data_IF_431123551378
#
_entry.id   IF_431123551378
#
_cell.length_a   1.000
_cell.length_b   1.000
_cell.length_c   1.000
_cell.angle_alpha   90.00
_cell.angle_beta   90.00
_cell.angle_gamma   90.00
#
_symmetry.space_group_name_H-M   'P 1'
#
loop_
_entity.id
_entity.type
_entity.pdbx_description
1 polymer ?
#
# COMPACT_ATOMS: atom_id res chain seq x y z
N UNK A 1 40.49 -31.64 13.60
CA UNK A 1 39.76 -31.26 12.31
C UNK A 1 38.82 -29.82 13.15
N UNK A 2 38.70 -28.85 12.60
CA UNK A 2 37.89 -27.64 12.78
C UNK A 2 36.83 -27.34 11.78
N UNK A 3 35.37 -28.29 12.18
CA UNK A 3 34.50 -27.69 11.12
C UNK A 3 33.94 -26.63 11.56
N UNK A 4 34.45 -25.26 10.21
CA UNK A 4 33.57 -24.21 10.30
C UNK A 4 32.13 -24.12 10.15
N UNK A 5 31.88 -23.81 11.07
CA UNK A 5 29.91 -23.05 11.03
C UNK A 5 30.12 -22.42 9.59
N UNK A 6 29.25 -22.87 8.16
CA UNK A 6 29.23 -22.32 7.54
C UNK A 6 27.97 -21.27 8.20
N UNK A 7 28.29 -20.10 8.53
CA UNK A 7 27.14 -19.10 8.77
C UNK A 7 25.95 -19.06 7.61
N UNK A 8 24.71 -19.29 8.29
CA UNK A 8 23.80 -18.64 7.86
C UNK A 8 23.40 -17.03 7.53
N UNK A 9 24.17 -16.45 6.55
CA UNK A 9 23.77 -15.15 5.88
C UNK A 9 22.72 -14.68 6.36
N UNK A 10 22.14 -13.95 7.49
CA UNK A 10 20.70 -13.54 7.57
C UNK A 10 20.87 -12.58 6.72
N UNK A 11 19.64 -13.07 5.80
CA UNK A 11 19.62 -12.42 4.92
C UNK A 11 17.93 -11.21 5.21
N UNK A 12 18.37 -10.53 5.62
CA UNK A 12 17.20 -9.63 6.56
C UNK A 12 15.88 -10.01 5.92
N UNK A 13 14.62 -10.51 6.91
CA UNK A 13 13.86 -10.21 6.48
C UNK A 13 12.80 -9.47 5.67
N UNK A 14 12.45 -9.79 4.74
CA UNK A 14 11.48 -8.92 3.77
C UNK A 14 11.00 -7.90 4.27
N UNK A 15 10.55 -7.04 3.67
CA UNK A 15 9.11 -6.01 4.09
C UNK A 15 8.09 -6.17 4.28
N UNK A 16 7.44 -6.76 4.50
CA UNK A 16 6.14 -6.68 4.54
C UNK A 16 5.58 -5.16 3.41
N UNK A 17 4.40 -5.61 2.81
CA UNK A 17 3.78 -4.94 1.83
C UNK A 17 2.56 -5.05 2.38
N UNK A 18 1.79 -3.61 2.58
CA UNK A 18 0.26 -3.72 3.04
C UNK A 18 -0.44 -2.85 1.85
N UNK A 19 -1.79 -3.60 1.61
CA UNK A 19 -2.94 -2.48 1.29
C UNK A 19 -3.58 -1.63 2.68
N UNK A 20 -3.55 -0.34 2.10
CA UNK A 20 -4.31 0.72 3.02
C UNK A 20 -5.32 1.47 2.53
N UNK A 21 -6.24 1.19 3.70
CA UNK A 21 -7.35 2.77 2.87
C UNK A 21 -7.49 3.29 4.21
N UNK A 22 -8.07 4.46 3.30
CA UNK A 22 -8.18 5.96 4.45
C UNK A 22 -9.10 6.47 3.47
N UNK A 23 -9.86 7.13 4.47
CA UNK A 23 -11.25 8.17 4.58
C UNK A 23 -10.33 9.82 4.17
N UNK A 24 -10.79 10.44 3.22
CA UNK A 24 -10.00 11.49 3.52
C UNK A 24 -10.92 12.24 4.67
N UNK A 25 -10.09 13.29 5.67
CA UNK A 25 -10.81 13.71 6.41
C UNK A 25 -11.48 14.90 6.02
N UNK A 26 -11.57 15.74 4.55
CA UNK A 26 -12.76 16.62 4.12
C UNK A 26 -14.10 15.76 3.52
N UNK A 27 -13.87 14.66 3.22
CA UNK A 27 -14.78 13.62 2.55
C UNK A 27 -14.72 12.00 3.02
N UNK A 28 -15.91 12.24 3.97
CA UNK A 28 -16.02 10.86 4.64
C UNK A 28 -16.53 9.30 3.37
N UNK A 29 -16.98 9.95 2.06
CA UNK A 29 -17.38 9.33 1.90
C UNK A 29 -16.78 8.66 0.52
N UNK A 30 -15.64 8.74 0.76
CA UNK A 30 -14.54 8.49 -0.37
C UNK A 30 -13.01 8.23 -0.03
N UNK A 31 -12.97 6.21 -0.52
CA UNK A 31 -12.03 5.72 0.30
C UNK A 31 -10.65 5.79 -0.58
N UNK A 32 -9.92 6.15 0.09
CA UNK A 32 -8.29 6.17 -0.28
C UNK A 32 -7.72 4.93 -0.08
N UNK A 33 -7.04 4.43 -1.35
CA UNK A 33 -6.02 3.07 -1.23
C UNK A 33 -4.72 3.58 -1.55
N UNK A 34 -3.76 2.75 -0.64
CA UNK A 34 -2.37 2.56 -0.89
C UNK A 34 -1.82 1.72 -0.48
N UNK A 35 -0.23 1.99 -0.86
CA UNK A 35 0.12 0.83 -0.66
C UNK A 35 1.44 1.12 0.27
N UNK A 36 1.68 0.50 1.32
CA UNK A 36 2.73 0.49 2.70
C UNK A 36 3.65 -0.26 3.13
N UNK A 37 4.67 0.08 3.40
CA UNK A 37 5.72 -0.80 3.39
C UNK A 37 6.03 -0.53 4.54
N UNK A 38 6.18 -1.94 5.41
CA UNK A 38 6.39 -1.32 6.89
C UNK A 38 8.06 -2.59 6.98
N UNK A 39 9.04 -1.78 7.89
CA UNK A 39 10.46 -2.00 8.26
C UNK A 39 10.14 -2.82 9.64
N UNK A 40 10.54 -3.69 9.07
CA UNK A 40 10.76 -4.49 10.87
C UNK A 40 11.68 -4.18 11.57
N UNK A 41 11.31 -3.53 13.02
CA UNK A 41 11.87 -3.23 13.98
C UNK A 41 12.51 -1.88 13.84
N UNK A 42 11.85 -1.09 13.17
CA UNK A 42 11.94 1.16 13.28
C UNK A 42 10.54 1.20 12.66
N UNK A 43 10.30 2.68 12.88
CA UNK A 43 9.46 3.57 12.46
C UNK A 43 9.33 3.92 11.16
N UNK A 44 10.77 3.65 9.92
CA UNK A 44 10.61 4.36 8.88
C UNK A 44 9.90 3.40 7.94
N UNK A 45 8.48 3.97 7.93
CA UNK A 45 7.79 3.30 7.16
C UNK A 45 7.58 3.94 5.67
N UNK A 46 7.57 3.81 4.69
CA UNK A 46 7.28 4.02 3.71
C UNK A 46 5.84 4.05 2.94
N UNK A 47 5.31 5.17 2.51
CA UNK A 47 3.61 4.86 1.82
C UNK A 47 3.30 5.78 0.75
N UNK A 48 3.08 4.82 -0.08
CA UNK A 48 3.08 5.56 -1.56
C UNK A 48 1.56 5.18 -1.86
N UNK A 49 0.65 6.40 -2.46
CA UNK A 49 -0.64 7.01 -2.49
C UNK A 49 -0.90 7.78 -3.19
N UNK A 50 -2.14 7.57 -4.32
CA UNK A 50 -2.78 8.61 -5.30
C UNK A 50 -3.36 9.53 -4.55
N UNK A 51 -3.69 10.64 -4.18
CA UNK A 51 -4.11 11.59 -3.24
C UNK A 51 -4.50 12.88 -4.06
N UNK A 52 -5.45 13.66 -3.80
CA UNK A 52 -5.97 14.41 -4.53
C UNK A 52 -7.70 15.11 -4.59
N UNK A 53 -8.58 15.79 -5.00
CA UNK A 53 -9.60 16.08 -4.91
C UNK A 53 -10.40 14.99 -6.14
N UNK A 54 -11.21 14.07 -5.64
CA UNK A 54 -11.56 13.23 -7.07
C UNK A 54 -12.14 14.05 -8.41
N UNK A 55 -12.53 15.01 -8.09
CA UNK A 55 -13.15 16.22 -9.11
C UNK A 55 -11.64 16.96 -9.72
N UNK A 56 -10.95 16.57 -9.35
CA UNK A 56 -9.40 17.36 -9.44
C UNK A 56 -8.70 16.33 -10.67
N UNK A 57 -7.61 16.07 -11.16
CA UNK A 57 -6.61 15.04 -11.48
C UNK A 57 -5.97 14.43 -10.31
N UNK A 58 -5.97 13.44 -9.98
CA UNK A 58 -5.11 12.60 -8.65
C UNK A 58 -3.56 12.72 -9.00
N UNK A 59 -3.01 12.93 -8.24
CA UNK A 59 -1.57 12.91 -8.10
C UNK A 59 -0.74 11.48 -7.45
N UNK A 60 0.30 11.37 -7.77
CA UNK A 60 1.40 10.07 -6.97
C UNK A 60 1.79 10.86 -5.78
N UNK A 61 1.51 10.21 -5.02
CA UNK A 61 2.86 10.67 -3.80
C UNK A 61 3.69 9.88 -2.88
N UNK A 62 4.74 9.71 -2.43
CA UNK A 62 5.26 9.13 -2.16
C UNK A 62 5.78 9.69 -0.38
N UNK A 63 5.61 9.47 0.89
CA UNK A 63 5.60 9.15 1.98
C UNK A 63 7.22 8.53 2.30
N UNK A 64 7.83 8.73 2.92
CA UNK A 64 8.89 8.00 3.83
C UNK A 64 9.16 8.79 5.43
N UNK A 65 9.27 7.83 5.64
CA UNK A 65 9.24 7.35 7.42
C UNK A 65 7.28 7.91 7.54
N UNK A 66 6.82 7.45 6.89
CA UNK A 66 5.21 7.78 7.51
C UNK A 66 4.73 7.28 8.56
N UNK A 67 4.38 8.11 9.93
CA UNK A 67 3.62 7.24 10.35
C UNK A 67 2.36 5.73 10.25
N UNK A 68 2.20 4.64 11.03
CA UNK A 68 1.58 3.35 10.75
C UNK A 68 0.60 3.68 10.18
N UNK A 69 0.18 3.67 9.49
CA UNK A 69 -1.53 3.79 9.16
C UNK A 69 -2.81 3.57 10.11
N UNK A 70 -2.49 2.40 10.80
CA UNK A 70 -3.07 1.98 11.81
C UNK A 70 -3.36 3.13 12.99
N UNK A 71 -2.34 3.90 13.23
CA UNK A 71 -2.09 4.48 14.28
C UNK A 71 -2.77 6.17 13.91
N UNK A 72 -3.09 5.90 12.44
CA UNK A 72 -3.82 7.33 11.83
C UNK A 72 -5.44 7.38 12.25
N UNK A 73 -6.37 8.51 12.57
CA UNK A 73 -8.13 8.18 12.72
C UNK A 73 -8.64 8.28 11.35
N UNK A 74 -7.56 8.27 10.49
CA UNK A 74 -8.12 8.22 9.18
C UNK A 74 -8.07 6.89 8.50
N UNK A 75 -7.67 6.13 9.23
CA UNK A 75 -6.92 4.42 8.59
C UNK A 75 -7.85 3.68 8.65
N UNK A 76 -9.25 2.97 7.66
CA UNK A 76 -10.35 2.04 8.17
C UNK A 76 -9.41 0.84 8.12
N UNK A 77 -8.48 0.10 7.17
CA UNK A 77 -8.04 -0.82 7.38
C UNK A 77 -6.83 -1.27 6.49
N UNK A 78 -5.93 -1.99 7.10
CA UNK A 78 -4.93 -2.48 6.34
C UNK A 78 -4.83 -4.03 5.93
N UNK A 79 -4.31 -4.61 4.93
CA UNK A 79 -4.09 -5.86 4.43
C UNK A 79 -2.68 -6.33 3.85
N UNK A 80 -2.51 -7.20 4.90
CA UNK A 80 -1.11 -7.33 3.95
C UNK A 80 -1.36 -8.05 2.43
N UNK A 81 -0.62 -7.70 1.80
CA UNK A 81 -0.71 -8.61 0.45
C UNK A 81 0.70 -8.98 -0.31
N UNK A 82 1.54 -8.55 0.15
CA UNK A 82 3.24 -9.46 -0.21
C UNK A 82 3.93 -8.92 0.94
N UNK A 83 5.36 -9.21 0.28
CA UNK A 83 6.77 -9.39 0.96
C UNK A 83 7.83 -8.64 -0.25
N UNK A 84 8.58 -7.80 0.23
CA UNK A 84 9.58 -6.72 -0.71
C UNK A 84 10.94 -7.37 0.08
N UNK A 85 11.77 -7.80 -0.60
CA UNK A 85 13.48 -7.54 -0.56
C UNK A 85 13.78 -6.20 -0.59
N UNK A 86 14.52 -5.97 0.75
CA UNK A 86 15.65 -5.11 1.36
C UNK A 86 16.01 -3.98 -0.36
N UNK A 87 16.48 -4.75 -0.80
CA UNK A 87 17.35 -4.27 -2.21
C UNK A 87 16.33 -3.72 -3.43
N UNK A 88 15.01 -4.46 -3.02
CA UNK A 88 13.70 -3.48 -4.01
C UNK A 88 12.93 -2.60 -3.56
N UNK A 89 13.20 -2.13 -2.26
CA UNK A 89 12.79 -0.80 -1.87
C UNK A 89 12.83 0.36 -2.25
N UNK A 90 13.98 1.13 -2.91
CA UNK A 90 14.17 1.84 -4.07
C UNK A 90 13.50 1.43 -5.49
N UNK A 91 13.86 0.51 -5.97
CA UNK A 91 12.93 0.24 -7.35
C UNK A 91 11.67 0.53 -7.03
N UNK A 92 10.80 0.34 -6.08
CA UNK A 92 9.54 0.09 -5.92
C UNK A 92 8.52 1.38 -6.25
N UNK A 93 9.21 2.62 -6.14
CA UNK A 93 8.64 4.36 -6.32
C UNK A 93 8.99 4.05 -8.02
N UNK A 94 9.82 3.92 -8.31
CA UNK A 94 10.43 3.57 -9.86
C UNK A 94 9.60 3.18 -10.35
N UNK A 95 8.82 1.67 -10.05
CA UNK A 95 7.75 0.99 -10.79
C UNK A 95 6.56 1.33 -10.59
N UNK A 96 6.31 1.94 -9.61
CA UNK A 96 4.50 2.47 -9.13
C UNK A 96 4.90 3.78 -9.67
N UNK A 97 5.53 4.53 -9.87
CA UNK A 97 5.61 6.09 -11.06
C UNK A 97 4.99 5.88 -12.58
N UNK A 98 5.62 4.15 -12.73
CA UNK A 98 5.31 4.17 -14.08
C UNK A 98 4.12 3.63 -14.15
N UNK A 99 3.27 3.56 -13.36
CA UNK A 99 1.30 3.37 -12.97
C UNK A 99 0.58 4.78 -12.89
N UNK A 100 0.18 4.96 -13.71
CA UNK A 100 -0.23 6.83 -13.92
C UNK A 100 -1.30 6.76 -13.27
N UNK A 101 -1.41 8.28 -12.28
CA UNK A 101 -2.53 8.23 -11.44
C UNK A 101 -4.01 8.28 -12.13
N UNK A 102 -5.23 8.11 -11.55
CA UNK A 102 -6.33 7.99 -12.33
C UNK A 102 -6.43 9.71 -12.98
N UNK A 103 -7.17 9.65 -13.56
CA UNK A 103 -7.39 11.12 -14.09
C UNK A 103 -8.61 11.73 -13.34
N UNK A 104 -9.58 12.84 -13.72
CA UNK A 104 -10.06 13.19 -12.57
C UNK A 104 -11.63 12.44 -12.67
N UNK A 105 -12.63 12.39 -11.58
CA UNK A 105 -13.52 11.07 -11.53
C UNK A 105 -14.91 11.28 -11.60
N UNK A 106 -14.89 12.79 -11.88
CA UNK A 106 -16.15 13.34 -11.93
C UNK A 106 -15.80 15.16 -12.76
N UNK A 107 -16.95 15.32 -13.60
CA UNK A 107 -17.63 16.35 -14.31
C UNK A 107 -18.32 17.00 -13.60
N UNK A 108 -18.32 17.96 -12.99
CA UNK A 108 -19.67 19.11 -12.54
C UNK A 108 -19.98 17.52 -10.98
N UNK A 109 -21.24 17.64 -11.24
CA UNK A 109 -21.58 16.74 -10.21
C UNK A 109 -21.88 15.37 -10.48
N UNK A 110 -21.51 14.73 -11.33
CA UNK A 110 -21.88 13.75 -12.61
C UNK A 110 -20.36 12.45 -12.67
N UNK A 111 -20.71 11.50 -11.88
CA UNK A 111 -19.22 10.35 -12.27
C UNK A 111 -18.91 10.00 -13.40
N UNK A 112 -17.81 10.11 -13.83
CA UNK A 112 -17.30 9.63 -15.19
C UNK A 112 -17.40 8.28 -15.08
N UNK A 113 -18.52 7.72 -15.88
CA UNK A 113 -18.65 6.29 -16.34
C UNK A 113 -17.54 5.69 -16.35
N UNK A 114 -17.06 4.63 -15.80
CA UNK A 114 -15.75 3.53 -16.12
C UNK A 114 -14.28 4.36 -15.27
N UNK A 115 -14.58 5.83 -15.15
CA UNK A 115 -13.25 5.98 -14.82
C UNK A 115 -12.28 5.63 -13.29
N UNK A 116 -11.17 5.38 -13.77
CA UNK A 116 -10.44 4.53 -13.12
C UNK A 116 -10.44 4.81 -11.40
N UNK A 117 -10.54 4.07 -10.69
CA UNK A 117 -10.58 4.42 -8.88
C UNK A 117 -9.25 4.65 -8.48
N UNK A 118 -9.17 4.97 -7.08
CA UNK A 118 -7.94 5.34 -5.98
C UNK A 118 -7.54 3.28 -5.82
N UNK A 119 -8.72 2.83 -5.94
CA UNK A 119 -8.56 1.35 -5.67
C UNK A 119 -8.07 0.48 -6.82
N UNK A 120 -8.09 0.72 -8.04
CA UNK A 120 -7.60 0.22 -9.24
C UNK A 120 -6.70 0.84 -10.01
N UNK A 121 -5.67 1.96 -9.70
CA UNK A 121 -4.62 2.00 -9.41
C UNK A 121 -3.79 1.39 -8.41
N UNK A 122 -4.13 1.00 -7.48
CA UNK A 122 -3.53 0.51 -6.51
C UNK A 122 -3.35 -1.17 -6.69
N UNK A 123 -4.18 -1.35 -7.61
CA UNK A 123 -4.34 -2.83 -8.16
C UNK A 123 -2.92 -2.94 -9.16
N UNK A 124 -3.43 -1.76 -10.10
CA UNK A 124 -2.91 -1.98 -11.23
C UNK A 124 -0.79 -1.98 -10.74
N UNK A 125 -0.52 -0.65 -9.69
CA UNK A 125 0.33 -1.05 -8.83
C UNK A 125 1.29 -2.21 -8.21
N UNK A 126 0.25 -2.87 -7.68
CA UNK A 126 0.48 -4.34 -7.04
C UNK A 126 0.82 -5.17 -8.31
N UNK A 127 0.22 -5.77 -9.78
CA UNK A 127 0.48 -5.89 -10.60
C UNK A 127 1.64 -5.79 -11.17
N UNK A 128 2.15 -4.39 -10.97
CA UNK A 128 3.38 -4.05 -12.03
C UNK A 128 4.67 -4.23 -10.66
N UNK A 129 4.48 -4.09 -9.51
CA UNK A 129 5.68 -4.83 -8.57
C UNK A 129 6.08 -6.15 -8.91
N UNK A 130 4.49 -6.77 -8.62
CA UNK A 130 4.92 -8.49 -9.24
C UNK A 130 5.26 -8.64 -10.27
N UNK A 131 4.63 -7.98 -11.55
CA UNK A 131 5.34 -8.85 -13.13
C UNK A 131 6.61 -8.21 -12.86
N UNK A 132 7.60 -7.00 -11.91
CA UNK A 132 8.91 -6.67 -11.76
C UNK A 132 9.68 -7.35 -11.22
N UNK A 133 8.95 -8.32 -10.13
CA UNK A 133 9.63 -9.32 -9.09
C UNK A 133 10.28 -8.01 -8.07
N UNK A 134 9.63 -7.06 -8.06
CA UNK A 134 9.98 -6.00 -6.74
C UNK A 134 9.71 -6.66 -5.31
N UNK A 135 8.31 -7.21 -5.56
CA UNK A 135 7.54 -7.75 -4.77
C UNK A 135 7.16 -9.33 -5.10
N UNK A 136 7.34 -10.03 -3.98
CA UNK A 136 6.59 -11.64 -3.84
C UNK A 136 5.21 -10.97 -3.37
N UNK A 137 4.27 -12.20 -4.01
CA UNK A 137 2.75 -12.42 -2.97
C UNK A 137 3.31 -13.29 -1.79
N UNK A 138 1.75 -13.23 -1.31
CA UNK A 138 1.62 -13.74 0.02
C UNK A 138 1.76 -15.56 -0.36
N UNK A 139 2.46 -16.34 0.69
CA UNK A 139 2.62 -18.06 0.06
C UNK A 139 1.47 -17.85 0.68
N UNK A 140 0.64 -19.91 0.73
CA UNK A 140 -0.10 -20.21 0.62
C UNK A 140 0.11 -20.58 2.41
N UNK A 141 -1.28 -19.94 3.04
CA UNK A 141 -1.12 -19.90 4.67
C UNK A 141 -0.86 -19.01 5.42
N UNK A 142 -0.08 -17.75 4.80
CA UNK A 142 0.13 -16.77 5.11
C UNK A 142 -1.32 -15.94 5.55
N UNK A 143 -1.45 -15.23 6.76
CA UNK A 143 -2.12 -14.74 6.99
C UNK A 143 -2.84 -13.12 5.93
N UNK A 144 -3.77 -12.70 5.37
CA UNK A 144 -4.14 -11.67 4.57
C UNK A 144 -5.12 -11.13 5.31
N UNK A 145 -5.76 -11.45 6.78
CA UNK A 145 -6.92 -10.65 7.01
C UNK A 145 -6.43 -9.23 7.41
N UNK A 146 -7.95 -8.80 7.18
CA UNK A 146 -7.87 -7.28 7.47
C UNK A 146 -7.96 -6.61 8.91
N UNK A 147 -6.68 -5.84 8.83
CA UNK A 147 -6.29 -5.00 10.25
C UNK A 147 -7.38 -3.89 10.40
N UNK A 148 -8.16 -3.80 11.46
CA UNK A 148 -8.92 -2.60 11.33
C UNK A 148 -8.46 -1.62 12.24
N UNK A 149 -8.29 -0.37 12.38
CA UNK A 149 -8.10 0.70 13.34
C UNK A 149 -9.33 0.74 14.57
N UNK A 150 -8.36 1.07 15.47
CA UNK A 150 -9.05 1.25 16.87
C UNK A 150 -10.35 1.69 16.78
N UNK A 151 -10.42 3.22 16.08
CA UNK A 151 -11.70 3.79 15.75
C UNK A 151 -12.94 3.75 15.23
N UNK A 152 -12.52 2.37 14.58
CA UNK A 152 -13.58 2.30 13.79
C UNK A 152 -14.20 0.99 14.00
N UNK A 153 -15.42 1.10 14.31
CA UNK A 153 -16.01 -0.95 15.12
C UNK A 153 -16.02 -1.41 13.48
N UNK A 154 -15.83 -2.62 13.75
CA UNK A 154 -16.43 -3.80 12.56
C UNK A 154 -18.15 -3.37 12.28
N UNK A 155 -18.56 -2.45 11.69
CA UNK A 155 -19.72 -2.54 11.52
C UNK A 155 -19.53 -2.45 10.17
N UNK A 156 -19.98 -3.67 9.47
CA UNK A 156 -21.23 -3.98 8.61
C UNK A 156 -20.36 -5.02 7.53
N UNK A 157 -20.73 -6.51 7.77
CA UNK A 157 -20.90 -7.51 7.27
C UNK A 157 -22.32 -7.40 7.63
N UNK A 158 -23.12 -7.08 6.83
CA UNK A 158 -24.37 -7.32 6.27
C UNK A 158 -24.89 -7.73 5.01
#
# INVERSE_FOLDING_TARGET
MATNNTGNGHASPPYPVYRAVYHHNYDIYNEYHALHVKRPGNNNNILLRVRGQERARLNFVVGWNEVDPLLTTTCKWIQQIGWMPQENLAAMKEKCEQVPPPEAQWIGERRIPGARSSRDWVLEAVAALQGGNIMEPLRAGEDNARIYSIGWPEQSRA
#
